data_IF_222922332897
#
_entry.id   IF_222922332897
#
_cell.length_a   1.000
_cell.length_b   1.000
_cell.length_c   1.000
_cell.angle_alpha   90.00
_cell.angle_beta   90.00
_cell.angle_gamma   90.00
#
_symmetry.space_group_name_H-M   'P 1'
#
loop_
_entity.id
_entity.type
_entity.pdbx_description
1 polymer ?
#
# COMPACT_ATOMS: atom_id res chain seq x y z
N UNK A 1 5.96 -30.09 18.77
CA UNK A 1 4.43 -30.36 19.55
C UNK A 1 3.17 -29.73 18.36
N UNK A 2 2.32 -30.96 18.60
CA UNK A 2 1.13 -30.51 18.06
C UNK A 2 0.15 -29.72 18.34
N UNK A 3 -0.78 -28.49 18.26
CA UNK A 3 -1.53 -27.83 18.73
C UNK A 3 -2.75 -28.22 19.43
N UNK A 4 -3.27 -29.23 20.12
CA UNK A 4 -4.69 -29.09 20.21
C UNK A 4 -5.78 -28.20 20.29
N UNK A 5 -6.52 -28.31 19.12
CA UNK A 5 -7.21 -27.31 19.46
C UNK A 5 -8.43 -27.84 19.58
N UNK A 6 -9.61 -27.43 21.10
CA UNK A 6 -10.89 -27.91 21.24
C UNK A 6 -11.72 -26.96 21.38
N UNK A 7 -11.99 -26.12 20.50
CA UNK A 7 -13.34 -24.65 20.16
C UNK A 7 -12.46 -23.54 19.46
N UNK A 8 -13.45 -22.71 18.94
CA UNK A 8 -13.03 -21.87 18.11
C UNK A 8 -12.44 -20.78 18.73
N UNK A 9 -12.34 -20.52 20.01
CA UNK A 9 -11.53 -19.59 20.65
C UNK A 9 -10.02 -19.87 20.38
N UNK A 10 -10.03 -21.03 20.95
CA UNK A 10 -8.26 -21.70 20.37
C UNK A 10 -7.81 -21.34 19.13
N UNK A 11 -8.67 -21.75 18.06
CA UNK A 11 -8.50 -21.44 16.78
C UNK A 11 -7.92 -20.60 16.58
N UNK A 12 -8.35 -19.29 16.78
CA UNK A 12 -8.56 -18.16 16.46
C UNK A 12 -7.68 -17.78 17.45
N UNK A 13 -7.17 -18.11 18.30
CA UNK A 13 -5.55 -18.07 19.25
C UNK A 13 -4.13 -18.45 18.48
N UNK A 14 -4.55 -19.53 17.68
CA UNK A 14 -3.34 -20.13 17.02
C UNK A 14 -3.15 -19.59 15.69
N UNK A 15 -4.65 -19.19 14.82
CA UNK A 15 -4.40 -18.29 13.35
C UNK A 15 -3.79 -16.98 14.06
N UNK A 16 -4.63 -16.21 14.75
CA UNK A 16 -4.20 -14.85 14.63
C UNK A 16 -3.04 -14.31 14.73
N UNK A 17 -1.64 -15.12 15.13
CA UNK A 17 -0.70 -14.18 15.09
C UNK A 17 0.14 -14.75 13.77
N UNK A 18 -0.40 -15.50 13.09
CA UNK A 18 -0.38 -16.02 11.52
C UNK A 18 -0.59 -14.91 10.75
N UNK A 19 -2.41 -14.58 11.00
CA UNK A 19 -2.39 -13.49 10.30
C UNK A 19 -2.21 -12.23 10.45
N UNK A 20 -1.80 -12.09 11.11
CA UNK A 20 -1.12 -10.61 11.50
C UNK A 20 0.09 -10.50 10.36
N UNK A 21 1.07 -11.57 11.00
CA UNK A 21 2.46 -11.29 10.21
C UNK A 21 2.27 -11.41 8.66
N UNK A 22 1.19 -12.04 7.89
CA UNK A 22 0.42 -12.31 6.97
C UNK A 22 0.09 -11.01 6.19
N UNK A 23 -0.80 -10.11 6.56
CA UNK A 23 -1.19 -9.10 6.89
C UNK A 23 -0.36 -7.99 6.67
N UNK A 24 0.79 -7.67 7.61
CA UNK A 24 2.13 -6.98 7.72
C UNK A 24 2.49 -7.03 6.57
N UNK A 25 2.73 -8.37 6.26
CA UNK A 25 3.98 -8.84 4.70
C UNK A 25 3.30 -8.22 3.23
N UNK A 26 2.01 -8.45 3.94
CA UNK A 26 0.90 -8.12 2.42
C UNK A 26 0.45 -6.49 1.78
N UNK A 27 0.33 -6.02 3.43
CA UNK A 27 1.27 -4.74 3.48
C UNK A 27 2.35 -4.00 2.82
N UNK A 28 3.25 -4.22 3.23
CA UNK A 28 4.87 -4.09 3.01
C UNK A 28 4.53 -4.03 1.65
N UNK A 29 4.25 -4.94 1.18
CA UNK A 29 4.56 -4.79 -0.98
C UNK A 29 3.32 -4.40 -1.48
N UNK A 30 2.73 -3.97 -0.94
CA UNK A 30 1.56 -2.51 -0.74
C UNK A 30 2.41 -1.52 -1.12
N UNK A 31 2.84 -1.23 -0.11
CA UNK A 31 3.83 0.26 0.76
C UNK A 31 4.77 0.27 -0.41
N UNK A 32 5.72 -1.07 -0.67
CA UNK A 32 7.17 -1.05 -1.98
C UNK A 32 6.39 -0.67 -3.08
N UNK A 33 5.72 -0.70 -3.57
CA UNK A 33 5.19 -0.56 -4.99
C UNK A 33 4.50 0.41 -4.88
N UNK A 34 3.79 1.11 -3.72
CA UNK A 34 3.27 2.34 -4.02
C UNK A 34 4.63 3.41 -3.81
N UNK A 35 5.88 3.33 -3.11
CA UNK A 35 6.72 3.91 -3.18
C UNK A 35 7.71 4.13 -4.31
N UNK A 36 7.71 2.92 -5.04
CA UNK A 36 8.04 3.01 -6.16
C UNK A 36 7.24 3.61 -7.16
N UNK A 37 5.80 4.27 -7.80
CA UNK A 37 4.91 4.77 -8.29
C UNK A 37 5.39 6.04 -7.74
N UNK A 38 5.72 6.70 -6.37
CA UNK A 38 6.05 7.60 -6.03
C UNK A 38 7.13 8.28 -6.48
N UNK A 39 8.01 7.17 -6.32
CA UNK A 39 9.81 7.65 -6.91
C UNK A 39 9.81 7.94 -8.24
N UNK A 40 9.19 7.04 -8.98
CA UNK A 40 9.00 7.10 -10.45
C UNK A 40 8.09 8.77 -11.04
N UNK A 41 7.13 9.16 -10.43
CA UNK A 41 6.31 10.58 -10.25
C UNK A 41 7.43 11.75 -10.24
N UNK A 42 8.43 11.30 -9.40
CA UNK A 42 9.39 12.32 -8.95
C UNK A 42 11.04 12.54 -9.87
N UNK A 43 11.11 11.23 -10.29
CA UNK A 43 12.22 11.01 -11.38
C UNK A 43 11.78 10.51 -12.93
N UNK A 44 10.62 10.75 -13.23
CA UNK A 44 9.77 10.62 -15.01
C UNK A 44 9.79 12.31 -15.32
N UNK A 45 9.92 13.06 -14.30
CA UNK A 45 9.77 14.40 -15.09
C UNK A 45 10.90 15.53 -14.02
N UNK A 46 11.28 16.35 -14.70
CA UNK A 46 11.75 17.95 -13.82
C UNK A 46 11.30 19.46 -13.65
N UNK A 47 10.61 20.14 -12.91
CA UNK A 47 9.89 21.25 -12.99
C UNK A 47 10.59 22.20 -13.54
N UNK A 48 10.33 22.92 -14.62
CA UNK A 48 11.51 23.90 -14.94
C UNK A 48 10.44 25.86 -14.18
N UNK A 49 8.86 25.31 -14.02
CA UNK A 49 7.89 26.30 -13.90
C UNK A 49 7.94 26.32 -11.96
N UNK A 50 8.29 25.55 -11.09
CA UNK A 50 8.51 25.80 -9.88
C UNK A 50 9.16 25.28 -9.19
N UNK A 51 9.53 25.52 -8.07
CA UNK A 51 10.23 24.85 -7.13
C UNK A 51 9.51 23.79 -6.06
N UNK A 52 10.21 21.91 -6.62
CA UNK A 52 9.37 20.87 -6.29
C UNK A 52 9.73 20.91 -4.67
N UNK A 53 8.86 20.48 -4.31
CA UNK A 53 8.54 19.66 -2.63
C UNK A 53 8.34 18.26 -2.66
N UNK A 54 9.30 18.09 -1.86
CA UNK A 54 9.06 16.37 -1.43
C UNK A 54 8.01 15.92 -0.68
N UNK A 55 7.29 16.68 -0.05
CA UNK A 55 6.04 16.34 0.34
C UNK A 55 4.83 14.96 0.08
N UNK A 56 5.19 14.94 -1.28
CA UNK A 56 4.41 13.91 -1.78
C UNK A 56 5.04 12.52 -2.33
N UNK A 57 6.53 12.91 -2.40
CA UNK A 57 7.52 11.92 -2.12
C UNK A 57 7.49 10.63 -1.12
N UNK A 58 7.43 11.70 0.22
CA UNK A 58 7.61 11.14 1.53
C UNK A 58 6.16 10.72 2.01
N UNK A 59 4.83 10.73 1.48
CA UNK A 59 3.73 10.70 1.58
C UNK A 59 3.10 9.13 2.34
N UNK A 60 3.73 8.37 1.36
CA UNK A 60 3.16 6.66 1.35
C UNK A 60 3.31 6.48 3.24
N UNK A 61 2.71 5.57 3.81
CA UNK A 61 2.17 5.70 5.34
C UNK A 61 1.72 3.86 5.37
N UNK A 62 2.31 3.08 5.57
CA UNK A 62 1.78 1.90 6.06
C UNK A 62 1.67 1.41 7.59
N UNK A 63 0.37 1.35 7.89
CA UNK A 63 0.30 1.09 9.41
C UNK A 63 0.21 -0.36 9.44
N UNK A 64 1.13 -1.00 10.95
CA UNK A 64 1.11 -1.98 10.86
C UNK A 64 0.21 -2.99 10.89
N UNK A 65 -0.11 -4.18 10.44
CA UNK A 65 -1.24 -4.99 10.96
C UNK A 65 -2.07 -5.27 12.21
N UNK A 66 -3.23 -5.34 12.58
CA UNK A 66 -3.69 -5.22 13.96
C UNK A 66 -4.86 -6.31 13.92
N UNK A 67 -5.49 -6.95 14.90
CA UNK A 67 -6.06 -7.59 14.96
C UNK A 67 -7.74 -6.12 15.07
N UNK A 68 -8.41 -7.08 14.13
CA UNK A 68 -9.72 -6.00 13.76
C UNK A 68 -11.17 -7.38 13.35
N UNK A 69 -12.16 -7.28 13.77
CA UNK A 69 -13.26 -7.67 13.55
C UNK A 69 -13.30 -9.28 13.42
N UNK A 70 -12.76 -9.76 14.45
CA UNK A 70 -12.45 -11.32 14.07
C UNK A 70 -11.11 -11.39 12.75
N UNK A 71 -10.66 -10.74 12.54
CA UNK A 71 -9.49 -10.59 11.12
C UNK A 71 -8.44 -9.76 11.50
N UNK A 72 -7.67 -9.65 10.56
CA UNK A 72 -6.68 -8.42 10.94
C UNK A 72 -6.53 -7.69 9.77
N UNK A 73 -6.27 -6.13 9.89
CA UNK A 73 -6.28 -5.15 9.22
C UNK A 73 -5.05 -4.48 8.79
N UNK A 74 -4.13 -4.16 7.93
CA UNK A 74 -3.31 -3.61 7.88
C UNK A 74 -3.71 -1.78 7.06
N UNK A 75 -3.33 -0.76 6.76
CA UNK A 75 -3.30 0.44 6.05
C UNK A 75 -2.21 0.82 5.33
N UNK A 76 -2.56 1.17 4.00
CA UNK A 76 -1.05 1.63 3.56
C UNK A 76 -2.16 2.77 2.47
N UNK A 77 -1.59 4.09 2.86
CA UNK A 77 -2.09 4.82 2.05
C UNK A 77 -1.58 6.54 1.98
N UNK A 78 -1.61 7.15 0.91
CA UNK A 78 -1.11 8.64 0.57
C UNK A 78 -1.87 9.50 2.13
N UNK A 79 -0.65 10.46 3.08
CA UNK A 79 -1.14 11.07 4.01
C UNK A 79 -1.41 12.06 3.37
N UNK A 80 -2.10 12.43 1.85
CA UNK A 80 -2.26 14.10 2.07
C UNK A 80 -2.61 15.19 3.06
N UNK A 81 -3.40 14.77 4.27
CA UNK A 81 -2.83 15.89 5.04
C UNK A 81 -2.29 16.61 6.11
N UNK A 82 -0.68 16.11 5.20
CA UNK A 82 0.52 16.16 6.21
C UNK A 82 0.94 17.21 5.15
N UNK A 83 0.85 16.90 3.73
CA UNK A 83 1.42 17.74 2.49
C UNK A 83 0.73 18.96 2.92
N UNK A 84 1.68 19.83 3.45
CA UNK A 84 1.31 21.88 3.88
C UNK A 84 2.31 22.73 3.31
N UNK A 85 2.92 22.07 2.45
CA UNK A 85 3.92 23.18 1.97
C UNK A 85 3.81 23.29 0.66
N UNK A 86 2.66 23.09 -0.43
CA UNK A 86 2.23 23.72 -1.62
C UNK A 86 1.72 25.23 -1.61
N UNK A 87 2.30 25.69 -2.14
CA UNK A 87 1.26 27.19 -2.52
C UNK A 87 0.67 26.90 -3.64
N UNK A 88 -0.68 27.67 -3.39
CA UNK A 88 -1.63 27.39 -4.25
C UNK A 88 -2.57 25.80 -4.45
N UNK A 89 -2.36 25.18 -3.41
CA UNK A 89 -2.58 23.62 -3.61
C UNK A 89 -3.05 23.18 -2.55
N UNK A 90 -3.27 22.29 -2.25
CA UNK A 90 -3.62 21.04 -1.14
C UNK A 90 -2.69 20.19 -1.89
N UNK A 91 -2.61 19.23 -0.60
CA UNK A 91 -1.98 17.98 -0.43
C UNK A 91 -2.83 16.74 -1.22
N UNK A 92 -4.11 16.85 -0.86
CA UNK A 92 -5.10 16.93 -1.52
C UNK A 92 -5.45 16.50 -3.48
N UNK A 93 -5.24 17.95 -3.64
CA UNK A 93 -4.97 17.95 -5.07
C UNK A 93 -4.10 17.35 -6.02
N UNK A 94 -2.64 17.03 -5.05
CA UNK A 94 -1.09 16.99 -5.51
C UNK A 94 -1.74 15.83 -5.88
N UNK A 95 -2.03 14.79 -5.14
CA UNK A 95 -2.53 13.48 -5.11
C UNK A 95 -3.09 13.45 -6.38
N UNK A 96 -4.05 13.91 -6.33
CA UNK A 96 -5.70 13.55 -7.53
C UNK A 96 -4.88 13.92 -8.87
N UNK A 97 -3.81 15.37 -9.27
CA UNK A 97 -3.34 15.33 -10.57
C UNK A 97 -2.08 13.93 -10.63
N UNK A 98 -1.45 13.70 -9.75
CA UNK A 98 -0.84 12.45 -9.75
C UNK A 98 -1.52 11.42 -10.17
N UNK A 99 -2.24 11.26 -9.91
CA UNK A 99 -3.23 9.99 -10.22
C UNK A 99 -4.01 10.21 -11.62
N UNK A 100 -4.60 11.34 -12.31
CA UNK A 100 -4.69 12.15 -13.36
C UNK A 100 -3.59 12.25 -14.41
N UNK A 101 -2.78 12.09 -14.69
CA UNK A 101 -1.42 11.49 -15.47
C UNK A 101 -0.92 13.58 -15.56
N UNK A 102 -0.69 14.04 -14.27
CA UNK A 102 -0.70 15.47 -14.33
C UNK A 102 0.49 15.71 -13.56
N UNK A 103 1.58 16.49 -13.47
CA UNK A 103 2.79 16.93 -12.69
C UNK A 103 2.49 18.25 -12.10
N UNK A 104 2.25 18.01 -10.96
CA UNK A 104 1.64 19.61 -10.33
C UNK A 104 0.40 20.30 -10.99
N UNK A 105 -0.35 19.52 -11.35
CA UNK A 105 -1.22 20.41 -12.37
C UNK A 105 -0.88 20.34 -13.66
N UNK A 106 0.44 19.83 -14.31
CA UNK A 106 0.57 20.43 -15.83
C UNK A 106 0.53 18.73 -16.49
N UNK A 107 0.56 19.24 -17.87
CA UNK A 107 -0.04 18.06 -18.33
C UNK A 107 1.51 17.97 -19.05
N UNK A 108 2.03 17.29 -19.03
CA UNK A 108 3.51 16.63 -19.76
C UNK A 108 4.25 15.03 -20.00
N UNK A 109 5.55 15.19 -20.71
CA UNK A 109 5.17 13.79 -21.29
C UNK A 109 4.91 12.58 -20.50
N UNK A 110 5.83 13.16 -19.34
CA UNK A 110 5.67 11.36 -18.04
C UNK A 110 3.86 11.41 -17.80
N UNK A 111 3.39 10.44 -18.03
CA UNK A 111 1.35 10.06 -17.48
C UNK A 111 1.31 9.64 -16.73
N UNK A 112 1.94 9.70 -14.97
CA UNK A 112 1.73 8.69 -14.16
C UNK A 112 0.60 8.46 -13.97
N UNK A 113 -0.01 7.60 -13.46
CA UNK A 113 -1.10 7.09 -12.55
C UNK A 113 -1.19 6.81 -11.56
N UNK A 114 -0.26 7.27 -9.95
CA UNK A 114 0.37 7.17 -9.04
C UNK A 114 -0.22 6.03 -8.13
N UNK A 115 -1.84 5.90 -8.22
CA UNK A 115 -2.47 5.44 -7.08
C UNK A 115 -3.07 4.25 -7.68
N UNK A 116 -3.62 4.33 -8.87
CA UNK A 116 -4.00 3.21 -9.90
C UNK A 116 -3.43 2.12 -10.37
N UNK A 117 -1.60 2.80 -10.72
CA UNK A 117 -0.92 1.73 -11.35
C UNK A 117 0.02 1.05 -9.88
N UNK A 118 -0.26 1.39 -8.86
CA UNK A 118 0.00 0.72 -7.50
C UNK A 118 -1.13 -0.10 -7.30
N UNK A 119 -2.40 0.23 -7.47
CA UNK A 119 -3.42 -1.07 -7.31
C UNK A 119 -3.29 -2.06 -7.84
N UNK A 120 -3.26 -1.77 -9.82
CA UNK A 120 -3.33 -2.58 -10.96
C UNK A 120 -1.71 -3.47 -10.62
N UNK A 121 -0.35 -2.92 -9.86
CA UNK A 121 0.42 -3.91 -9.84
C UNK A 121 0.81 -4.58 -8.78
N UNK A 122 -0.56 -4.64 -7.95
CA UNK A 122 -0.41 -5.26 -6.47
C UNK A 122 -1.99 -6.34 -6.17
N UNK A 123 -3.07 -5.25 -5.88
CA UNK A 123 -4.08 -5.59 -5.47
C UNK A 123 -4.98 -6.65 -6.84
N UNK A 124 -5.35 -5.49 -8.18
CA UNK A 124 -6.11 -5.71 -9.14
C UNK A 124 -5.17 -7.03 -10.32
N UNK A 125 -4.12 -7.60 -9.99
CA UNK A 125 -3.39 -8.25 -10.75
C UNK A 125 -3.50 -9.38 -9.93
N UNK A 126 -4.23 -10.18 -8.81
CA UNK A 126 -3.84 -10.77 -8.13
C UNK A 126 -3.29 -11.44 -7.42
N UNK A 127 -1.58 -10.72 -7.28
CA UNK A 127 -0.47 -10.84 -6.95
C UNK A 127 -0.59 -10.93 -5.35
N UNK A 128 -1.23 -9.99 -4.58
CA UNK A 128 -1.25 -10.04 -3.51
C UNK A 128 -2.22 -11.67 -2.91
N UNK A 129 -3.16 -11.76 -3.51
CA UNK A 129 -4.13 -13.13 -3.11
C UNK A 129 -3.18 -14.49 -3.25
N UNK A 130 -2.53 -14.56 -4.48
CA UNK A 130 -1.00 -15.77 -4.31
C UNK A 130 -0.03 -15.42 -3.48
N UNK A 131 0.29 -14.27 -2.83
CA UNK A 131 1.69 -13.90 -1.75
C UNK A 131 0.45 -14.46 -0.80
N UNK A 132 -0.42 -14.34 -0.16
CA UNK A 132 -1.43 -14.71 1.06
C UNK A 132 -1.40 -16.21 1.24
N UNK A 133 -1.78 -16.98 0.00
CA UNK A 133 -1.57 -18.23 0.16
C UNK A 133 -0.27 -18.79 -0.19
N UNK A 134 0.68 -18.49 -0.44
CA UNK A 134 1.99 -18.89 -0.60
C UNK A 134 2.36 -18.87 0.71
N UNK A 135 1.82 -17.94 1.20
CA UNK A 135 2.23 -17.65 3.22
C UNK A 135 1.69 -18.96 3.80
N UNK A 136 0.33 -18.56 4.05
CA UNK A 136 -0.86 -19.43 4.35
C UNK A 136 0.39 -21.16 4.69
N UNK A 137 0.07 -21.56 3.15
CA UNK A 137 1.11 -22.80 3.18
C UNK A 137 2.19 -23.19 3.47
N UNK A 138 3.18 -21.97 3.33
CA UNK A 138 4.46 -21.74 4.12
C UNK A 138 4.06 -22.07 6.25
N UNK A 139 2.66 -21.62 6.29
CA UNK A 139 2.67 -22.24 7.89
C UNK A 139 1.84 -23.59 8.26
N UNK A 140 2.29 -24.28 6.92
CA UNK A 140 1.12 -25.76 7.03
C UNK A 140 -0.14 -25.31 7.02
N UNK A 141 -0.60 -24.55 6.76
CA UNK A 141 -2.35 -24.48 6.31
C UNK A 141 -2.38 -24.78 5.14
N UNK A 142 -3.27 -25.94 4.73
CA UNK A 142 -3.85 -26.72 3.41
C UNK A 142 -5.00 -24.98 3.09
N UNK A 143 -4.46 -24.69 1.50
CA UNK A 143 -4.99 -23.98 1.37
C UNK A 143 -5.64 -23.86 -0.33
N UNK A 144 -7.24 -24.30 -0.63
CA UNK A 144 -7.26 -24.98 -1.97
C UNK A 144 -7.94 -24.05 -2.88
N UNK A 145 -7.20 -23.89 -4.21
CA UNK A 145 -7.56 -22.63 -5.10
C UNK A 145 -8.96 -23.59 -5.59
#
# INVERSE_FOLDING_TARGET
MAKHIKNMNQLQKALQPIMIKMVDQLAKRVYETLNYFLNDYYTGWTPDSYRRTEAFLRSAVKVDAYPDKGGVRACVYIDYDSMDDYVNATGYQVAQWANSELHGGLSVNHKPRVWDNAMDETINNGSLLQLAIQYLRSQGISVRN
#
